data_IF_651775140985
#
_entry.id   IF_651775140985
#
_cell.length_a   1.000
_cell.length_b   1.000
_cell.length_c   1.000
_cell.angle_alpha   90.00
_cell.angle_beta   90.00
_cell.angle_gamma   90.00
#
_symmetry.space_group_name_H-M   'P 1'
#
loop_
_entity.id
_entity.type
_entity.pdbx_description
1 polymer ?
#
# COMPACT_ATOMS: atom_id res chain seq x y z
N UNK A 1 15.86 5.73 10.54
CA UNK A 1 16.46 6.70 11.32
C UNK A 1 15.54 5.79 13.08
N UNK A 2 14.60 5.75 13.11
CA UNK A 2 13.70 5.71 14.10
C UNK A 2 13.59 4.12 14.49
N UNK A 3 13.46 3.09 13.68
CA UNK A 3 13.47 1.60 13.72
C UNK A 3 14.78 1.29 14.20
N UNK A 4 16.23 2.08 13.85
CA UNK A 4 17.46 1.51 14.13
C UNK A 4 17.47 2.02 15.55
N UNK A 5 17.29 2.93 15.91
CA UNK A 5 17.28 3.13 17.56
C UNK A 5 16.34 2.41 18.46
N UNK A 6 14.92 2.02 18.22
CA UNK A 6 13.91 1.21 18.53
C UNK A 6 14.76 -0.35 18.57
N UNK A 7 15.24 -0.94 17.53
CA UNK A 7 16.14 -2.13 17.87
C UNK A 7 16.99 -2.12 18.27
N UNK A 8 18.15 -1.27 18.33
CA UNK A 8 19.32 -1.36 18.61
C UNK A 8 19.80 -2.37 20.29
N UNK A 9 20.55 -3.13 19.69
CA UNK A 9 20.87 -3.89 21.30
C UNK A 9 22.23 -4.15 21.56
N UNK A 10 22.68 -3.78 22.87
CA UNK A 10 23.83 -3.43 23.03
C UNK A 10 25.01 -4.57 22.85
N UNK A 11 26.04 -4.66 22.47
CA UNK A 11 27.06 -5.44 23.26
C UNK A 11 26.75 -6.36 24.13
N UNK A 12 26.43 -7.72 24.29
CA UNK A 12 26.71 -8.19 25.27
C UNK A 12 27.19 -9.78 25.05
N UNK A 13 28.48 -9.79 25.38
CA UNK A 13 29.03 -11.01 25.15
C UNK A 13 28.69 -12.35 26.20
N UNK A 14 27.91 -12.18 27.30
CA UNK A 14 27.92 -12.98 28.74
C UNK A 14 26.35 -13.70 27.95
N UNK A 15 25.34 -12.88 27.74
CA UNK A 15 23.88 -13.17 27.48
C UNK A 15 24.03 -13.97 26.15
N UNK A 16 24.86 -12.84 25.18
CA UNK A 16 24.27 -13.41 23.84
C UNK A 16 25.23 -14.00 23.12
N UNK A 17 24.60 -15.39 22.46
CA UNK A 17 26.10 -16.23 22.13
C UNK A 17 26.17 -15.58 20.16
N UNK A 18 25.84 -14.42 20.06
CA UNK A 18 26.32 -13.75 18.70
C UNK A 18 27.36 -13.22 18.88
N UNK A 19 27.45 -12.56 20.00
CA UNK A 19 28.76 -11.42 20.59
C UNK A 19 29.73 -12.69 21.28
N UNK A 20 29.04 -12.99 22.43
CA UNK A 20 30.31 -14.20 22.34
C UNK A 20 31.24 -14.91 21.44
N UNK A 21 30.71 -14.60 20.19
CA UNK A 21 31.91 -15.37 18.73
C UNK A 21 33.06 -13.97 18.70
N UNK A 22 32.67 -12.98 19.72
CA UNK A 22 33.27 -12.12 18.83
C UNK A 22 35.14 -12.11 20.09
N UNK A 23 36.05 -11.79 19.14
CA UNK A 23 37.41 -12.07 19.70
C UNK A 23 37.83 -11.14 20.87
N UNK A 24 37.74 -9.94 19.32
CA UNK A 24 38.36 -8.28 20.21
C UNK A 24 37.42 -7.26 19.69
N UNK A 25 37.15 -6.17 20.81
CA UNK A 25 35.86 -4.78 20.75
C UNK A 25 37.10 -3.87 20.77
N UNK A 26 36.96 -3.00 20.04
CA UNK A 26 37.59 -1.65 19.99
C UNK A 26 35.92 -0.47 20.50
N UNK A 27 36.19 -0.40 21.44
CA UNK A 27 35.27 0.81 21.80
C UNK A 27 35.78 2.19 21.78
N UNK A 28 34.35 2.68 20.43
CA UNK A 28 34.34 4.14 20.38
C UNK A 28 33.06 5.12 20.86
N UNK A 29 33.89 5.91 21.05
CA UNK A 29 32.54 7.45 21.14
C UNK A 29 32.00 7.78 20.30
N UNK A 30 30.78 7.86 20.20
CA UNK A 30 30.43 8.53 18.97
C UNK A 30 30.11 9.80 18.93
N UNK A 31 30.61 10.79 20.33
CA UNK A 31 31.17 11.89 20.12
C UNK A 31 32.36 12.25 20.17
N UNK A 32 33.43 11.59 20.07
CA UNK A 32 34.48 11.57 19.34
C UNK A 32 34.77 12.39 18.22
N UNK A 33 35.26 12.85 17.55
CA UNK A 33 36.04 13.72 16.45
C UNK A 33 36.45 12.03 15.25
N UNK A 34 36.53 12.59 14.19
CA UNK A 34 36.59 11.62 12.93
C UNK A 34 37.72 11.46 13.04
N UNK A 35 38.74 12.19 13.65
CA UNK A 35 40.41 11.57 13.72
C UNK A 35 40.89 11.11 15.24
N UNK A 36 39.97 11.23 15.94
CA UNK A 36 40.79 10.98 17.06
C UNK A 36 39.46 9.66 17.37
N UNK A 37 38.56 9.32 16.25
CA UNK A 37 38.09 7.93 16.31
C UNK A 37 38.89 6.99 15.31
N UNK A 38 39.43 7.29 14.35
CA UNK A 38 40.27 6.56 13.76
C UNK A 38 41.66 6.30 13.80
N UNK A 39 42.12 7.07 14.62
CA UNK A 39 43.55 6.65 15.86
C UNK A 39 43.16 5.66 16.78
N UNK A 40 42.23 6.11 17.60
CA UNK A 40 41.93 4.96 17.87
C UNK A 40 42.44 3.31 17.62
N UNK A 41 41.10 3.37 16.42
CA UNK A 41 41.01 1.92 15.80
C UNK A 41 42.33 1.80 14.97
N UNK A 42 43.46 2.51 14.70
CA UNK A 42 44.77 2.34 14.50
C UNK A 42 45.74 1.56 15.36
N UNK A 43 45.55 2.06 16.21
CA UNK A 43 46.41 1.99 17.56
C UNK A 43 45.95 0.78 18.06
N UNK A 44 44.52 -0.09 18.03
CA UNK A 44 44.22 -1.24 18.32
C UNK A 44 44.43 -2.56 17.53
N UNK A 45 43.75 -1.95 16.81
CA UNK A 45 44.19 -3.01 15.39
C UNK A 45 45.19 -3.52 14.75
N UNK A 46 46.02 -2.45 14.32
CA UNK A 46 47.42 -2.67 14.01
C UNK A 46 47.84 -3.67 14.40
N UNK A 47 48.48 -3.95 15.52
CA UNK A 47 49.04 -4.81 16.67
C UNK A 47 48.24 -6.26 16.74
N UNK A 48 47.03 -6.25 16.36
CA UNK A 48 46.01 -7.34 16.32
C UNK A 48 45.94 -7.84 15.02
N UNK A 49 46.22 -7.35 13.98
CA UNK A 49 46.72 -7.81 12.37
C UNK A 49 47.97 -7.98 12.20
N UNK A 50 48.81 -7.38 12.77
CA UNK A 50 50.18 -7.27 12.36
C UNK A 50 50.65 -6.51 11.44
N UNK A 51 50.46 -5.44 11.09
CA UNK A 51 50.25 -4.29 10.21
C UNK A 51 51.19 -3.27 10.59
N UNK A 52 51.93 -2.44 10.14
CA UNK A 52 52.49 -1.15 10.34
C UNK A 52 51.67 -0.32 10.61
N UNK A 53 51.34 0.52 11.60
CA UNK A 53 50.94 2.03 11.66
C UNK A 53 51.41 2.64 10.86
N UNK A 54 50.51 3.47 10.16
CA UNK A 54 50.56 4.10 9.07
C UNK A 54 51.16 5.62 10.01
N UNK A 55 51.76 6.77 9.18
CA UNK A 55 52.09 7.81 10.30
C UNK A 55 50.75 9.05 10.15
N UNK A 56 50.36 9.97 10.57
CA UNK A 56 49.92 11.19 10.68
C UNK A 56 49.39 11.84 9.64
N UNK A 57 50.41 11.43 8.46
CA UNK A 57 50.14 12.20 7.46
C UNK A 57 49.48 11.48 6.18
N UNK A 58 49.83 10.30 5.97
CA UNK A 58 48.95 9.28 5.65
C UNK A 58 47.10 9.51 6.00
N UNK A 59 47.30 9.07 7.50
CA UNK A 59 45.90 9.01 8.32
C UNK A 59 44.94 10.45 7.94
N UNK A 60 45.38 11.65 7.85
CA UNK A 60 45.27 12.89 7.62
C UNK A 60 44.77 12.82 6.07
N UNK A 61 45.50 12.39 5.15
CA UNK A 61 44.95 12.05 3.58
C UNK A 61 43.80 11.04 3.34
N UNK A 62 43.99 9.81 3.83
CA UNK A 62 42.64 9.30 3.76
C UNK A 62 41.53 10.15 4.46
N UNK A 63 41.17 10.80 5.77
CA UNK A 63 40.56 11.47 6.07
C UNK A 63 39.85 12.35 5.47
N UNK A 64 41.05 13.23 4.57
CA UNK A 64 40.51 14.21 3.67
C UNK A 64 39.48 12.96 2.44
N UNK A 65 40.57 12.04 1.49
CA UNK A 65 39.51 11.84 0.36
C UNK A 65 38.50 11.22 1.13
N UNK A 66 38.08 10.31 2.09
CA UNK A 66 36.90 9.92 2.92
C UNK A 66 35.94 10.78 2.84
N UNK A 67 36.32 12.28 2.95
CA UNK A 67 35.34 13.69 2.82
C UNK A 67 34.65 13.75 1.71
N UNK A 68 35.31 13.21 1.18
CA UNK A 68 35.19 13.67 -0.75
C UNK A 68 34.20 12.97 -0.99
N UNK A 69 34.10 11.51 -0.75
CA UNK A 69 33.16 10.44 -0.78
C UNK A 69 31.65 11.08 -0.82
N UNK A 70 31.32 10.68 -1.96
CA UNK A 70 29.18 11.33 -2.07
C UNK A 70 28.43 9.64 -2.15
N UNK A 71 28.36 9.13 -1.03
CA UNK A 71 27.82 7.73 -1.16
C UNK A 71 26.15 7.89 -1.88
N UNK A 72 26.03 6.89 -2.66
CA UNK A 72 25.05 6.09 -3.64
C UNK A 72 24.13 5.65 -2.85
N UNK A 73 22.95 6.68 -2.32
CA UNK A 73 21.83 5.46 -1.31
C UNK A 73 21.24 5.07 -2.50
N UNK A 74 21.34 3.82 -2.80
CA UNK A 74 20.27 3.07 -3.78
C UNK A 74 19.34 2.11 -3.36
N UNK A 75 18.50 3.34 -3.00
CA UNK A 75 17.15 3.20 -2.64
C UNK A 75 16.23 2.39 -4.02
N UNK A 76 15.77 1.24 -4.09
CA UNK A 76 15.84 0.98 -4.81
C UNK A 76 13.89 1.34 -4.82
N UNK A 77 13.47 1.96 -6.22
CA UNK A 77 12.27 2.40 -6.31
C UNK A 77 11.44 1.03 -5.71
N UNK A 78 10.05 1.85 -4.96
CA UNK A 78 9.15 1.56 -4.66
C UNK A 78 8.03 0.81 -5.65
N UNK A 79 7.84 -0.83 -5.62
CA UNK A 79 7.15 -1.35 -6.31
C UNK A 79 5.73 -1.29 -6.25
N UNK A 80 4.99 -1.04 -7.17
CA UNK A 80 3.33 -0.73 -6.94
C UNK A 80 3.01 -2.12 -6.21
N UNK A 81 1.97 -2.41 -5.16
CA UNK A 81 1.59 -3.39 -4.87
C UNK A 81 0.07 -3.80 -5.51
N UNK A 82 -0.20 -2.46 -6.12
CA UNK A 82 -1.36 -3.19 -7.49
C UNK A 82 -1.52 -1.61 -8.18
N UNK A 83 -2.36 -1.84 -9.26
CA UNK A 83 -2.94 -0.84 -10.12
C UNK A 83 -4.11 -0.54 -9.97
N UNK A 84 -5.11 0.84 -9.79
CA UNK A 84 -6.20 0.71 -9.52
C UNK A 84 -6.79 2.47 -10.44
N UNK A 85 -8.06 2.16 -10.72
CA UNK A 85 -8.57 3.41 -10.83
C UNK A 85 -8.63 4.55 -9.79
N UNK A 86 -8.18 5.22 -8.98
CA UNK A 86 -7.99 6.43 -7.83
C UNK A 86 -9.49 7.21 -9.09
N UNK A 87 -10.41 7.46 -7.74
CA UNK A 87 -11.97 8.28 -8.20
C UNK A 87 -11.39 9.47 -7.48
N UNK A 88 -11.96 10.10 -8.37
CA UNK A 88 -11.69 11.93 -8.65
C UNK A 88 -12.77 12.93 -7.29
N UNK A 89 -13.72 12.29 -7.20
CA UNK A 89 -14.84 12.69 -6.36
C UNK A 89 -14.87 12.24 -5.13
N UNK A 90 -15.60 12.95 -3.83
CA UNK A 90 -15.71 12.43 -2.57
C UNK A 90 -16.92 11.73 -2.71
N UNK A 91 -16.75 10.34 -2.47
CA UNK A 91 -17.25 9.12 -2.47
C UNK A 91 -18.77 9.14 -1.67
N UNK A 92 -18.55 9.67 -0.18
CA UNK A 92 -19.12 9.42 0.93
C UNK A 92 -19.86 10.51 0.96
N UNK A 93 -19.60 12.00 0.29
CA UNK A 93 -20.77 12.49 0.07
C UNK A 93 -21.98 12.45 -1.29
N UNK A 94 -21.21 11.35 -2.15
CA UNK A 94 -21.78 11.12 -3.53
C UNK A 94 -23.27 10.09 -2.70
N UNK A 95 -22.34 9.33 -1.75
CA UNK A 95 -23.83 8.38 -1.52
C UNK A 95 -24.20 9.09 -0.48
N UNK A 96 -23.98 9.60 0.66
CA UNK A 96 -25.18 10.38 1.23
C UNK A 96 -26.24 11.25 0.68
N UNK A 97 -25.76 11.93 -0.56
CA UNK A 97 -26.74 12.54 -1.40
C UNK A 97 -28.16 11.40 -2.20
N UNK A 98 -27.29 10.76 -2.44
CA UNK A 98 -28.00 9.45 -3.30
C UNK A 98 -28.79 8.85 -2.49
N UNK A 99 -28.33 8.27 -1.41
CA UNK A 99 -29.20 7.38 -0.07
C UNK A 99 -30.36 8.45 0.35
N UNK A 100 -29.84 9.71 0.42
CA UNK A 100 -31.60 11.10 0.96
C UNK A 100 -32.09 11.33 -0.25
N UNK A 101 -31.68 11.09 -1.61
CA UNK A 101 -32.78 11.39 -2.56
C UNK A 101 -33.63 10.17 -2.66
N UNK A 102 -32.68 9.01 -2.31
CA UNK A 102 -34.06 7.72 -2.76
C UNK A 102 -34.01 6.94 -1.29
N UNK A 103 -34.40 7.73 -0.24
CA UNK A 103 -34.80 6.77 1.29
C UNK A 103 -36.19 6.17 0.92
N UNK A 104 -37.16 6.51 0.33
CA UNK A 104 -37.74 5.25 0.14
C UNK A 104 -37.98 4.57 -0.73
N UNK A 105 -36.82 4.52 -1.52
CA UNK A 105 -36.25 2.67 -1.96
C UNK A 105 -34.80 2.08 -1.00
N UNK A 106 -34.41 2.72 -0.95
CA UNK A 106 -33.38 2.30 0.10
C UNK A 106 -33.85 1.81 1.79
N UNK A 107 -33.67 0.75 1.88
CA UNK A 107 -34.05 0.10 3.44
C UNK A 107 -33.25 0.48 4.82
N UNK A 108 -34.40 0.61 5.24
CA UNK A 108 -33.50 1.68 6.80
C UNK A 108 -31.93 0.87 7.31
N UNK A 109 -32.19 -0.15 7.20
CA UNK A 109 -30.89 -1.04 7.45
C UNK A 109 -29.64 -0.87 6.83
N UNK A 110 -29.98 -0.66 5.62
CA UNK A 110 -28.56 -0.04 4.14
C UNK A 110 -28.40 1.56 4.76
N UNK A 111 -29.44 2.23 5.32
CA UNK A 111 -28.88 3.99 5.39
C UNK A 111 -28.12 3.38 7.20
N UNK A 112 -28.75 3.03 8.29
CA UNK A 112 -28.27 3.18 9.62
C UNK A 112 -26.93 2.46 9.29
N UNK A 113 -26.55 1.72 8.39
CA UNK A 113 -25.11 1.05 8.12
C UNK A 113 -24.19 2.16 7.98
N UNK A 114 -24.62 2.47 6.34
CA UNK A 114 -23.61 3.68 6.03
C UNK A 114 -23.65 4.87 7.13
N UNK A 115 -24.88 5.10 7.37
CA UNK A 115 -24.52 6.33 9.02
C UNK A 115 -23.68 5.90 9.70
N UNK A 116 -23.37 4.74 10.05
CA UNK A 116 -22.75 3.97 11.11
C UNK A 116 -21.46 4.24 10.66
N UNK A 117 -20.80 3.77 9.66
CA UNK A 117 -19.55 3.78 9.03
C UNK A 117 -19.02 5.34 8.99
N UNK A 118 -19.98 6.09 8.29
CA UNK A 118 -19.76 7.70 8.61
C UNK A 118 -19.28 7.77 9.86
N UNK A 119 -19.88 7.92 10.98
CA UNK A 119 -20.05 8.19 11.90
C UNK A 119 -18.44 7.55 12.95
N UNK A 120 -18.70 6.25 12.59
CA UNK A 120 -16.73 5.28 12.73
C UNK A 120 -15.75 6.12 12.28
N UNK A 121 -15.81 7.06 11.44
CA UNK A 121 -14.47 7.22 10.55
C UNK A 121 -13.94 5.92 9.83
N UNK A 122 -15.23 4.93 9.23
CA UNK A 122 -14.98 3.69 8.59
C UNK A 122 -15.49 3.56 6.89
N UNK A 123 -15.35 5.08 6.26
CA UNK A 123 -15.15 5.71 4.81
C UNK A 123 -14.18 6.30 5.15
N UNK A 124 -13.19 5.70 4.17
CA UNK A 124 -12.01 6.49 3.73
C UNK A 124 -12.14 7.84 2.34
N UNK A 125 -11.07 8.32 2.96
CA UNK A 125 -11.27 10.07 2.06
C UNK A 125 -10.90 9.01 0.26
N UNK A 126 -9.88 8.12 0.12
CA UNK A 126 -9.85 8.19 -1.01
C UNK A 126 -9.95 6.52 -1.66
N UNK A 127 -11.09 6.74 -2.98
CA UNK A 127 -11.44 5.41 -3.23
C UNK A 127 -10.61 4.89 -4.18
N UNK A 128 -11.12 3.78 -4.79
CA UNK A 128 -10.44 3.09 -6.42
C UNK A 128 -11.51 1.79 -6.12
N UNK A 129 -11.36 1.42 -7.41
CA UNK A 129 -11.47 0.00 -8.00
C UNK A 129 -9.85 -0.22 -8.37
N UNK A 130 -9.89 -1.41 -7.73
CA UNK A 130 -8.72 -2.16 -7.97
C UNK A 130 -8.58 -2.39 -9.67
N UNK A 131 -7.93 -2.26 -10.06
CA UNK A 131 -7.72 -3.12 -11.64
C UNK A 131 -6.63 -4.42 -11.63
N UNK A 132 -5.66 -5.08 -10.66
CA UNK A 132 -4.76 -5.65 -10.82
C UNK A 132 -3.93 -5.74 -9.93
N UNK A 133 -3.83 -6.77 -8.66
CA UNK A 133 -3.03 -6.34 -7.44
C UNK A 133 -1.58 -7.43 -8.10
N UNK A 134 -0.22 -7.34 -7.33
CA UNK A 134 0.73 -7.69 -7.38
C UNK A 134 0.95 -9.61 -7.09
N UNK A 135 -0.22 -9.77 -6.45
CA UNK A 135 -0.39 -10.98 -5.94
C UNK A 135 -1.31 -11.71 -6.78
N UNK A 136 -1.78 -11.70 -7.63
CA UNK A 136 -2.67 -12.45 -8.66
C UNK A 136 -1.73 -12.17 -9.86
N UNK A 137 -0.36 -11.09 -10.13
CA UNK A 137 0.52 -11.72 -11.13
C UNK A 137 1.73 -12.38 -10.55
N UNK A 138 1.94 -12.73 -9.28
CA UNK A 138 2.96 -13.26 -8.99
C UNK A 138 2.21 -14.83 -8.54
N UNK A 139 1.00 -15.20 -8.57
CA UNK A 139 0.39 -16.15 -8.23
C UNK A 139 -0.33 -17.25 -9.74
N UNK A 140 0.05 -16.30 -11.43
CA UNK A 140 -0.51 -16.99 -12.85
C UNK A 140 0.40 -17.67 -12.88
N UNK A 141 0.46 -18.39 -14.32
CA UNK A 141 1.35 -19.35 -14.32
C UNK A 141 0.91 -18.98 -16.19
N UNK A 142 1.96 -19.77 -17.04
CA UNK A 142 2.20 -19.71 -18.53
C UNK A 142 1.13 -18.54 -19.28
N UNK A 143 0.12 -18.89 -19.87
CA UNK A 143 -0.15 -18.10 -21.41
C UNK A 143 -1.33 -16.65 -19.87
N UNK A 144 -1.70 -17.39 -18.82
CA UNK A 144 -2.28 -16.12 -18.06
C UNK A 144 -1.58 -15.02 -17.61
N UNK A 145 -0.15 -15.81 -16.83
CA UNK A 145 1.07 -14.89 -16.58
C UNK A 145 1.52 -14.17 -17.61
N UNK A 146 1.84 -14.29 -19.03
CA UNK A 146 1.85 -13.45 -20.21
C UNK A 146 0.64 -12.43 -20.70
N UNK A 147 -0.19 -12.87 -20.27
CA UNK A 147 -1.63 -11.78 -20.32
C UNK A 147 -1.74 -10.88 -18.86
N UNK A 148 -1.37 -11.48 -17.66
CA UNK A 148 -1.47 -10.57 -16.45
C UNK A 148 0.33 -9.70 -16.78
N UNK A 149 0.97 -9.98 -17.14
CA UNK A 149 1.88 -9.52 -17.41
C UNK A 149 2.13 -8.39 -18.11
N UNK A 150 1.11 -8.41 -19.70
CA UNK A 150 1.13 -7.44 -20.45
C UNK A 150 0.08 -6.18 -19.98
N UNK A 151 -1.26 -6.82 -19.06
CA UNK A 151 -2.33 -6.10 -18.44
C UNK A 151 -1.16 -5.06 -17.35
N UNK A 152 -0.70 -5.47 -16.88
CA UNK A 152 0.29 -5.01 -15.75
C UNK A 152 1.77 -3.80 -16.30
N UNK A 153 1.95 -4.32 -17.45
CA UNK A 153 2.75 -3.29 -18.10
C UNK A 153 1.98 -1.72 -18.40
N UNK A 154 0.52 -2.01 -18.93
CA UNK A 154 -0.09 -1.56 -19.60
C UNK A 154 -0.71 -0.61 -18.07
N UNK A 155 -1.15 -1.02 -17.45
CA UNK A 155 -1.17 0.19 -16.06
C UNK A 155 -0.49 0.51 -16.11
N UNK A 156 0.80 0.57 -15.93
CA UNK A 156 2.26 0.79 -15.55
C UNK A 156 2.17 2.27 -16.73
N UNK A 157 2.00 2.04 -17.88
CA UNK A 157 2.16 3.40 -18.34
C UNK A 157 0.91 4.43 -18.37
N UNK A 158 -0.23 3.73 -18.46
CA UNK A 158 -1.34 4.25 -17.88
C UNK A 158 -1.77 5.20 -16.88
N UNK A 159 -0.97 5.00 -15.48
CA UNK A 159 -1.03 5.22 -14.53
C UNK A 159 0.03 6.35 -14.61
N UNK A 160 0.81 6.85 -14.94
CA UNK A 160 1.64 8.11 -15.35
C UNK A 160 2.80 8.03 -14.65
N UNK A 161 3.82 8.55 -15.02
CA UNK A 161 4.88 9.15 -13.94
C UNK A 161 4.50 9.89 -12.91
N UNK A 162 5.79 10.04 -11.85
CA UNK A 162 5.32 10.59 -10.56
C UNK A 162 5.00 11.95 -10.47
N UNK A 163 3.72 12.28 -10.78
CA UNK A 163 3.24 13.74 -10.24
C UNK A 163 2.36 13.73 -11.68
N UNK A 164 2.17 13.09 -12.82
CA UNK A 164 0.90 13.20 -13.56
C UNK A 164 -0.06 12.69 -13.27
N UNK A 165 -1.22 12.96 -13.94
CA UNK A 165 -2.42 12.69 -14.47
C UNK A 165 -2.51 11.16 -14.43
N UNK A 166 -2.79 9.89 -14.00
CA UNK A 166 -2.53 8.90 -14.94
C UNK A 166 -4.36 9.07 -16.24
N UNK A 167 -4.34 7.51 -17.11
CA UNK A 167 -5.05 7.47 -17.91
C UNK A 167 -6.61 8.24 -17.46
N UNK A 168 -7.80 8.84 -17.61
CA UNK A 168 -8.54 9.23 -17.29
C UNK A 168 -9.97 8.17 -17.36
N UNK A 169 -10.47 7.58 -16.70
CA UNK A 169 -11.37 6.87 -16.83
C UNK A 169 -12.80 7.36 -15.90
N UNK A 170 -14.21 6.79 -16.96
CA UNK A 170 -15.49 7.14 -16.06
C UNK A 170 -15.91 5.92 -15.31
N UNK A 171 -15.90 5.36 -14.02
CA UNK A 171 -16.54 4.56 -13.52
C UNK A 171 -18.51 4.43 -13.12
N UNK A 172 -18.60 3.37 -13.69
CA UNK A 172 -20.66 3.74 -13.47
C UNK A 172 -21.00 2.53 -13.29
N UNK A 173 -21.74 2.35 -11.74
CA UNK A 173 -22.27 1.87 -10.95
C UNK A 173 -23.46 0.97 -11.53
N UNK A 174 -23.74 0.01 -10.66
CA UNK A 174 -24.69 -0.78 -10.94
C UNK A 174 -25.58 -1.16 -9.43
N UNK A 175 -24.57 -0.94 -8.68
CA UNK A 175 -25.45 -1.64 -7.37
C UNK A 175 -24.69 -1.04 -5.78
N UNK A 176 -25.36 -1.15 -4.67
CA UNK A 176 -24.49 -0.56 -3.70
C UNK A 176 -24.83 -2.17 -2.71
N UNK A 177 -23.80 -2.79 -2.70
CA UNK A 177 -23.96 -3.85 -1.69
C UNK A 177 -23.63 -3.58 -0.13
N UNK A 178 -24.85 -3.90 0.75
CA UNK A 178 -24.21 -3.52 2.31
C UNK A 178 -24.51 -5.00 3.06
N UNK A 179 -24.03 -4.78 4.24
CA UNK A 179 -23.14 -6.59 5.04
C UNK A 179 -23.14 -5.58 6.84
N UNK A 180 -23.18 -6.67 7.46
CA UNK A 180 -22.77 -6.37 8.80
C UNK A 180 -21.45 -5.83 8.92
N UNK A 181 -20.59 -6.70 7.92
CA UNK A 181 -19.27 -6.63 7.98
C UNK A 181 -18.79 -5.26 6.68
N UNK A 182 -19.40 -4.96 5.94
CA UNK A 182 -18.42 -4.38 5.14
C UNK A 182 -20.07 -3.14 4.08
N UNK A 183 -19.29 -2.45 3.31
CA UNK A 183 -20.32 -1.61 2.43
C UNK A 183 -19.41 -1.43 1.10
N UNK A 184 -20.03 -2.02 -0.07
CA UNK A 184 -19.12 -2.02 -1.25
C UNK A 184 -20.15 -1.38 -2.52
N UNK A 185 -19.63 -1.15 -3.35
CA UNK A 185 -20.14 -0.37 -4.78
C UNK A 185 -20.18 -1.42 -6.11
N UNK A 186 -20.85 -2.29 -6.75
CA UNK A 186 -20.50 -3.25 -7.36
C UNK A 186 -20.47 -1.59 -9.22
N UNK A 187 -19.24 -2.27 -9.80
CA UNK A 187 -18.85 -1.47 -11.07
C UNK A 187 -19.53 -1.93 -12.42
N UNK A 188 -20.67 -1.70 -12.92
CA UNK A 188 -21.06 -2.45 -14.12
C UNK A 188 -20.08 -1.23 -14.88
N UNK A 189 -19.34 -1.17 -15.34
CA UNK A 189 -18.13 -0.58 -16.59
C UNK A 189 -17.30 0.36 -16.21
N UNK A 190 -16.18 0.41 -16.55
CA UNK A 190 -14.88 1.24 -16.69
C UNK A 190 -15.31 1.74 -18.15
N UNK A 191 -14.87 2.73 -17.96
CA UNK A 191 -14.75 3.46 -19.36
C UNK A 191 -13.47 4.54 -19.93
N UNK A 192 -12.83 4.53 -20.83
CA UNK A 192 -12.87 3.19 -21.84
C UNK A 192 -12.77 1.86 -21.56
N UNK A 193 -13.39 0.80 -22.35
CA UNK A 193 -13.43 -0.50 -21.22
C UNK A 193 -11.71 -1.44 -21.15
N UNK A 194 -10.70 -0.90 -22.09
CA UNK A 194 -9.69 -1.33 -22.24
C UNK A 194 -8.74 -1.23 -20.91
N UNK A 195 -9.27 -0.38 -20.07
CA UNK A 195 -9.36 -0.10 -18.57
C UNK A 195 -10.18 -0.96 -17.58
N UNK A 196 -9.85 -2.48 -17.74
CA UNK A 196 -10.58 -3.42 -16.65
C UNK A 196 -10.06 -3.80 -16.02
N UNK A 197 -10.99 -4.47 -15.15
CA UNK A 197 -10.41 -4.93 -13.78
C UNK A 197 -10.20 -6.51 -13.85
N UNK A 198 -9.28 -7.26 -13.50
CA UNK A 198 -8.95 -8.37 -13.18
C UNK A 198 -9.67 -9.39 -12.59
N UNK A 199 -10.66 -8.71 -11.36
CA UNK A 199 -11.71 -9.03 -10.50
C UNK A 199 -12.73 -9.72 -11.17
N UNK A 200 -13.01 -11.03 -10.90
CA UNK A 200 -14.39 -11.23 -11.34
C UNK A 200 -15.61 -10.31 -11.19
N UNK A 201 -15.81 -9.39 -10.39
CA UNK A 201 -16.99 -8.68 -10.15
C UNK A 201 -15.83 -6.75 -9.66
N UNK A 202 -15.91 -6.51 -10.93
CA UNK A 202 -15.26 -4.94 -10.40
C UNK A 202 -16.04 -4.08 -9.26
N UNK A 203 -15.41 -3.67 -8.63
CA UNK A 203 -16.25 -2.82 -7.02
C UNK A 203 -15.10 -1.71 -6.50
N UNK A 204 -16.42 -1.00 -5.98
CA UNK A 204 -15.19 0.04 -4.84
C UNK A 204 -15.65 -0.09 -2.90
N UNK A 205 -14.73 -0.90 -2.52
CA UNK A 205 -14.80 -0.69 -1.41
C UNK A 205 -15.38 0.61 -0.34
N UNK A 206 -16.35 0.68 0.04
CA UNK A 206 -16.81 2.09 0.89
C UNK A 206 -16.26 2.34 2.27
N UNK A 207 -16.73 1.51 2.81
CA UNK A 207 -15.81 0.92 4.14
C UNK A 207 -16.03 -0.41 5.08
N UNK A 208 -15.69 -0.35 6.09
CA UNK A 208 -15.46 -1.85 6.66
C UNK A 208 -15.84 -1.12 7.70
N UNK A 209 -16.55 -2.59 8.72
CA UNK A 209 -17.10 -2.32 10.13
C UNK A 209 -15.99 -2.06 11.13
N UNK A 210 -14.78 -2.65 11.24
CA UNK A 210 -13.98 -2.61 12.12
C UNK A 210 -12.75 -3.07 11.26
N UNK A 211 -11.23 -2.89 12.12
CA UNK A 211 -9.82 -2.95 11.58
C UNK A 211 -9.89 -4.38 11.35
N UNK A 212 -10.83 -5.59 12.00
CA UNK A 212 -10.63 -7.13 11.76
C UNK A 212 -11.36 -7.36 10.15
N UNK A 213 -12.28 -6.97 9.28
CA UNK A 213 -12.70 -6.71 8.61
C UNK A 213 -11.79 -6.34 7.13
N UNK A 214 -10.92 -7.30 6.19
CA UNK A 214 -10.36 -6.84 5.70
C UNK A 214 -11.42 -6.08 4.59
N UNK A 215 -10.84 -4.61 3.44
CA UNK A 215 -11.25 -4.46 2.07
C UNK A 215 -11.23 -5.15 1.22
N UNK A 216 -10.74 -7.22 1.21
CA UNK A 216 -10.83 -8.02 0.18
C UNK A 216 -12.28 -8.53 0.35
N UNK A 217 -12.64 -8.42 1.32
CA UNK A 217 -13.86 -9.23 1.91
C UNK A 217 -14.60 -8.70 0.65
N UNK A 218 -14.81 -7.62 -0.40
CA UNK A 218 -15.73 -7.30 -1.01
C UNK A 218 -15.69 -7.76 -2.08
N UNK A 219 -14.89 -9.07 -2.65
CA UNK A 219 -14.77 -9.87 -3.56
C UNK A 219 -15.50 -11.18 -3.03
N UNK A 220 -15.55 -11.53 -2.33
CA UNK A 220 -15.92 -12.52 -1.60
C UNK A 220 -18.20 -12.42 -1.58
N UNK A 221 -18.10 -10.91 -0.98
CA UNK A 221 -19.52 -10.58 -0.78
C UNK A 221 -20.63 -10.47 -2.10
N UNK A 222 -19.03 -10.25 -3.14
CA UNK A 222 -20.02 -10.22 -4.83
C UNK A 222 -20.28 -11.07 -5.23
N UNK A 223 -18.90 -11.99 -5.42
CA UNK A 223 -19.47 -13.12 -5.90
C UNK A 223 -20.15 -14.64 -5.37
N UNK A 224 -20.72 -14.39 -3.61
CA UNK A 224 -21.46 -14.96 -3.39
C UNK A 224 -22.82 -14.36 -3.19
N UNK A 225 -23.42 -13.44 -3.85
CA UNK A 225 -24.35 -12.04 -3.29
C UNK A 225 -25.86 -13.15 -3.50
N UNK A 226 -25.91 -14.19 -3.86
CA UNK A 226 -27.06 -15.25 -4.10
C UNK A 226 -26.92 -15.99 -2.91
N UNK A 227 -25.98 -16.32 -2.02
CA UNK A 227 -25.45 -17.49 -0.92
C UNK A 227 -24.87 -17.01 0.04
N UNK A 228 -25.31 -15.28 0.23
CA UNK A 228 -24.39 -15.20 1.65
C UNK A 228 -25.25 -15.66 2.66
N UNK A 229 -24.06 -16.34 3.33
CA UNK A 229 -24.53 -17.14 5.06
C UNK A 229 -24.46 -16.33 6.23
N UNK A 230 -24.91 -16.29 6.80
CA UNK A 230 -25.04 -15.45 8.55
C UNK A 230 -24.25 -15.17 8.78
N UNK A 231 -22.67 -15.53 8.66
CA UNK A 231 -21.39 -14.86 9.36
C UNK A 231 -21.06 -13.74 8.05
N UNK A 232 -21.70 -13.32 7.67
CA UNK A 232 -21.53 -12.12 6.57
C UNK A 232 -23.19 -11.04 6.83
N UNK A 233 -23.59 -11.67 7.73
CA UNK A 233 -24.85 -11.41 8.16
C UNK A 233 -26.19 -10.87 7.14
N UNK A 234 -26.80 -10.26 7.57
CA UNK A 234 -28.18 -9.70 5.99
C UNK A 234 -27.61 -8.76 5.37
N UNK A 235 -27.82 -9.36 3.72
CA UNK A 235 -26.96 -8.83 2.63
C UNK A 235 -28.53 -7.85 2.47
N UNK A 236 -27.88 -6.58 1.92
CA UNK A 236 -28.73 -5.67 1.44
C UNK A 236 -28.46 -5.49 0.10
N UNK A 237 -29.13 -5.42 -1.09
CA UNK A 237 -28.86 -4.95 -2.13
C UNK A 237 -29.76 -3.36 -2.80
N UNK A 238 -28.94 -2.63 -3.13
CA UNK A 238 -29.65 -1.39 -3.71
C UNK A 238 -29.32 -1.65 -5.50
N UNK A 239 -29.80 -1.49 -6.14
CA UNK A 239 -29.53 -1.34 -7.64
C UNK A 239 -30.12 -0.25 -8.54
N UNK A 240 -29.02 0.44 -8.82
CA UNK A 240 -28.61 1.83 -10.28
C UNK A 240 -29.29 1.73 -10.81
N UNK A 241 -30.21 2.71 -11.63
CA UNK A 241 -30.68 2.89 -12.89
C UNK A 241 -31.80 2.30 -13.37
N UNK A 242 -32.47 1.54 -12.21
CA UNK A 242 -34.16 1.79 -12.49
C UNK A 242 -35.07 2.84 -12.41
N UNK A 243 -35.02 3.39 -13.92
CA UNK A 243 -35.17 4.72 -14.36
C UNK A 243 -34.73 5.54 -14.68
N UNK A 244 -33.06 5.70 -15.39
CA UNK A 244 -32.44 6.60 -15.90
C UNK A 244 -31.51 7.30 -15.71
N UNK A 245 -31.65 7.23 -13.84
CA UNK A 245 -30.25 7.60 -13.07
C UNK A 245 -29.36 6.49 -12.53
N UNK A 246 -28.57 6.81 -13.71
CA UNK A 246 -27.09 6.46 -12.99
C UNK A 246 -25.98 6.66 -12.00
N UNK A 247 -25.63 5.79 -11.20
CA UNK A 247 -24.10 6.63 -10.84
C UNK A 247 -23.07 6.25 -10.75
N UNK A 248 -22.25 7.47 -11.31
CA UNK A 248 -20.94 7.61 -12.13
C UNK A 248 -20.37 8.46 -11.71
N UNK A 249 -18.55 7.93 -11.72
CA UNK A 249 -17.72 8.85 -11.17
C UNK A 249 -16.72 9.07 -12.10
N UNK A 250 -15.49 10.04 -11.81
CA UNK A 250 -14.51 10.12 -12.70
C UNK A 250 -13.32 9.88 -12.04
N UNK A 251 -12.55 9.12 -12.64
CA UNK A 251 -10.75 8.68 -11.89
C UNK A 251 -9.88 9.02 -12.68
N UNK A 252 -9.12 8.47 -12.28
CA UNK A 252 -7.46 8.57 -13.25
C UNK A 252 -6.64 6.71 -13.00
N UNK A 253 -6.51 6.14 -13.68
CA UNK A 253 -5.24 5.09 -13.43
C UNK A 253 -4.21 5.61 -12.59
N UNK A 254 -3.75 4.41 -11.86
CA UNK A 254 -3.06 5.14 -10.58
C UNK A 254 -1.94 3.76 -10.09
N UNK A 255 -0.60 3.83 -9.89
CA UNK A 255 -0.08 3.34 -9.18
C UNK A 255 -0.35 3.27 -7.71
N UNK A 256 -0.58 2.35 -6.76
CA UNK A 256 -0.66 2.09 -5.30
C UNK A 256 0.51 1.27 -4.62
N UNK A 257 1.38 2.37 -3.48
CA UNK A 257 2.77 0.99 -2.93
C UNK A 257 2.22 0.85 -2.02
#
# INVERSE_FOLDING_TARGET
MHRFFCEFAPLDKLSNPGDAAIDNVIELDPLDDEATTLRKVISQLCPLIGVREPSDDEVQSALVYAKQYRPIARSKAPKPMYYGVKLDNDLQELLKLYLAQHAVRVDELTQQRFQKLVSDKRVPKDHHVTLLHSIDLKQAKGPELEKKQAMWNKFADAAGKDGGQGQHVTVRFCGLVSTDRLMTLEVAEIVPADVASVNKIAHVTVGTANDTVKPKESNTVLEQKEDIGPEHGILRTVLFGMGGEGMEMTGHVKAFY
#
